data_IF_941414165036
#
_entry.id   IF_941414165036
#
_cell.length_a   1.000
_cell.length_b   1.000
_cell.length_c   1.000
_cell.angle_alpha   90.00
_cell.angle_beta   90.00
_cell.angle_gamma   90.00
#
_symmetry.space_group_name_H-M   'P 1'
#
loop_
_entity.id
_entity.type
_entity.pdbx_description
1 polymer ?
#
# COMPACT_ATOMS: atom_id res chain seq x y z
N UNK A 1 5.75 14.89 -2.96
CA UNK A 1 5.25 14.77 -2.02
C UNK A 1 6.46 15.45 -1.27
N UNK A 2 6.21 16.54 0.02
CA UNK A 2 6.49 17.15 0.70
C UNK A 2 6.74 16.11 2.12
N UNK A 3 7.76 16.34 3.19
CA UNK A 3 7.53 16.07 4.54
C UNK A 3 6.22 16.47 5.30
N UNK A 4 6.21 17.98 5.07
CA UNK A 4 5.20 18.44 5.47
C UNK A 4 3.54 17.67 5.17
N UNK A 5 3.56 17.62 3.44
CA UNK A 5 2.25 17.19 3.05
C UNK A 5 2.15 15.62 3.95
N UNK A 6 3.15 14.78 3.92
CA UNK A 6 3.36 13.60 4.24
C UNK A 6 2.14 13.81 5.79
N UNK A 7 3.02 14.30 6.92
CA UNK A 7 2.62 14.67 7.77
C UNK A 7 1.38 15.12 8.07
N UNK A 8 0.85 15.68 6.96
CA UNK A 8 -0.24 16.02 7.11
C UNK A 8 -1.56 15.16 6.69
N UNK A 9 -1.03 14.26 5.79
CA UNK A 9 -1.86 12.90 5.40
C UNK A 9 -1.77 11.82 6.29
N UNK A 10 -1.06 11.67 7.54
CA UNK A 10 -0.73 11.25 8.46
C UNK A 10 -1.58 11.47 9.82
N UNK A 11 -1.73 12.18 9.93
CA UNK A 11 -2.82 12.87 10.69
C UNK A 11 -4.48 12.72 10.90
N UNK A 12 -4.60 13.08 9.17
CA UNK A 12 -5.74 12.77 8.59
C UNK A 12 -6.36 11.49 8.48
N UNK A 13 -5.30 9.98 8.29
CA UNK A 13 -5.42 9.02 8.92
C UNK A 13 -5.64 8.41 9.91
N UNK A 14 -4.76 9.05 10.95
CA UNK A 14 -5.35 8.75 12.06
C UNK A 14 -6.44 8.94 12.75
N UNK A 15 -6.69 10.17 12.37
CA UNK A 15 -7.97 10.95 12.84
C UNK A 15 -8.95 9.71 12.20
N UNK A 16 -9.07 9.25 11.13
CA UNK A 16 -10.18 8.29 11.00
C UNK A 16 -9.90 6.82 11.46
N UNK A 17 -8.72 6.30 11.90
CA UNK A 17 -8.67 5.06 12.65
C UNK A 17 -8.80 5.26 14.15
N UNK A 18 -8.92 6.31 14.39
CA UNK A 18 -9.46 6.88 16.06
C UNK A 18 -10.86 6.52 15.77
N UNK A 19 -11.62 7.16 15.00
CA UNK A 19 -12.93 7.07 14.72
C UNK A 19 -13.33 5.61 14.47
N UNK A 20 -12.58 4.48 13.96
CA UNK A 20 -13.01 3.47 13.78
C UNK A 20 -12.71 2.64 14.89
N UNK A 21 -12.09 3.08 16.29
CA UNK A 21 -11.84 2.35 16.97
C UNK A 21 -10.49 1.27 17.08
N UNK A 22 -9.66 1.61 15.84
CA UNK A 22 -8.63 0.69 15.78
C UNK A 22 -7.40 1.18 16.55
N UNK A 23 -6.03 -0.06 16.51
CA UNK A 23 -4.99 0.85 15.92
C UNK A 23 -4.02 0.00 14.55
N UNK A 24 -3.19 0.39 14.01
CA UNK A 24 -3.34 0.39 12.81
C UNK A 24 -1.03 0.77 12.42
N UNK A 25 -0.37 -0.53 12.06
CA UNK A 25 1.24 -0.21 11.27
C UNK A 25 0.72 -0.03 9.96
N UNK A 26 1.43 1.67 9.58
CA UNK A 26 1.80 2.02 8.76
C UNK A 26 2.89 1.50 8.05
N UNK A 27 3.60 0.63 7.29
CA UNK A 27 5.13 0.09 6.16
C UNK A 27 4.92 1.43 5.44
N UNK A 28 6.31 1.71 5.55
CA UNK A 28 6.61 3.17 4.51
C UNK A 28 8.24 2.54 4.21
N UNK A 29 8.59 3.11 2.91
CA UNK A 29 9.94 2.96 2.65
C UNK A 29 10.69 3.83 3.11
N UNK A 30 12.02 3.77 3.39
CA UNK A 30 13.20 4.71 4.26
C UNK A 30 13.57 5.74 2.81
N UNK A 31 12.22 6.66 3.03
CA UNK A 31 12.54 7.89 1.76
C UNK A 31 12.91 8.95 2.69
N UNK A 32 13.18 10.74 2.08
CA UNK A 32 13.85 11.26 2.94
C UNK A 32 12.14 12.04 3.18
N UNK A 33 11.14 11.83 2.63
CA UNK A 33 10.15 12.67 2.91
C UNK A 33 9.02 12.03 3.71
N UNK A 34 9.74 11.12 4.71
CA UNK A 34 9.24 10.36 5.46
C UNK A 34 9.84 10.76 7.08
N UNK A 35 10.60 11.85 6.81
CA UNK A 35 11.41 12.58 7.78
C UNK A 35 10.42 13.20 9.06
N UNK A 36 9.36 13.21 8.86
CA UNK A 36 8.48 14.07 9.81
C UNK A 36 7.36 13.69 10.36
N UNK A 37 7.66 12.36 10.97
CA UNK A 37 6.47 11.31 11.30
C UNK A 37 5.99 12.17 12.65
N UNK A 38 4.72 12.69 12.50
CA UNK A 38 3.85 13.16 14.04
C UNK A 38 3.70 12.31 15.18
N UNK A 39 3.55 12.43 16.43
CA UNK A 39 3.21 11.46 17.65
C UNK A 39 1.27 11.48 17.19
N UNK A 40 1.32 10.09 17.05
CA UNK A 40 0.10 9.62 16.88
C UNK A 40 -0.59 8.32 17.74
N UNK A 41 -1.64 8.25 18.19
CA UNK A 41 -2.22 7.29 18.67
C UNK A 41 -2.95 5.43 18.56
N UNK A 42 -3.49 6.11 17.43
CA UNK A 42 -3.70 4.86 16.69
C UNK A 42 -2.65 4.29 15.17
N UNK A 43 -1.96 5.04 14.84
CA UNK A 43 -1.39 4.84 13.53
C UNK A 43 0.06 4.74 14.03
N UNK A 44 0.76 3.60 14.08
CA UNK A 44 2.07 3.59 14.16
C UNK A 44 2.46 3.55 12.75
N UNK A 45 3.56 4.44 12.38
CA UNK A 45 4.71 4.31 11.37
C UNK A 45 5.52 3.70 11.37
N UNK A 46 6.14 2.61 10.86
CA UNK A 46 7.19 1.42 10.43
C UNK A 46 7.55 2.05 9.54
N UNK A 47 9.37 2.58 9.46
CA UNK A 47 10.17 2.42 8.22
C UNK A 47 10.89 1.04 8.31
N UNK A 48 11.11 0.82 6.18
CA UNK A 48 11.51 0.06 6.23
C UNK A 48 12.99 -0.07 6.31
N UNK A 49 13.73 -1.15 6.44
CA UNK A 49 15.13 -0.84 6.11
C UNK A 49 15.87 -0.01 5.00
N UNK A 50 17.00 1.06 4.54
CA UNK A 50 17.82 1.47 3.79
C UNK A 50 17.81 0.05 2.36
N UNK A 51 17.14 0.73 1.44
CA UNK A 51 17.67 -0.75 0.42
C UNK A 51 16.76 -1.71 0.39
N UNK A 52 15.50 -1.46 1.33
CA UNK A 52 14.90 -2.51 0.96
C UNK A 52 14.42 -3.14 -0.16
N UNK A 53 15.02 -4.63 -0.40
CA UNK A 53 14.54 -5.07 -1.63
C UNK A 53 12.92 -5.30 -2.03
N UNK A 54 12.56 -5.36 -3.44
CA UNK A 54 11.12 -5.57 -3.48
C UNK A 54 10.63 -6.66 -3.13
N UNK A 55 10.71 -7.38 -2.58
CA UNK A 55 11.05 -8.96 -2.08
C UNK A 55 10.04 -8.83 -0.86
N UNK A 56 10.63 -7.57 0.04
CA UNK A 56 9.73 -7.53 1.43
C UNK A 56 8.90 -5.97 1.52
N UNK A 57 8.66 -5.55 -0.34
CA UNK A 57 7.11 -4.47 0.03
C UNK A 57 6.01 -5.70 -0.34
N UNK A 58 4.81 -5.29 0.06
CA UNK A 58 3.69 -5.90 -0.53
C UNK A 58 3.46 -5.14 -1.65
N UNK A 59 3.52 -3.76 -1.78
CA UNK A 59 3.04 -2.94 -2.96
C UNK A 59 3.63 -3.49 -4.44
N UNK A 60 4.84 -4.20 -3.96
CA UNK A 60 5.77 -4.36 -5.34
C UNK A 60 5.86 -5.97 -5.63
N UNK A 61 5.25 -6.84 -4.28
CA UNK A 61 5.06 -8.50 -4.52
C UNK A 61 3.74 -8.51 -5.61
N UNK A 62 3.02 -7.47 -6.43
CA UNK A 62 2.14 -7.86 -7.61
C UNK A 62 0.87 -6.45 -7.30
N UNK A 63 0.46 -5.86 -6.26
CA UNK A 63 -0.27 -4.87 -6.05
C UNK A 63 -0.26 -3.70 -6.96
N UNK A 64 0.80 -3.44 -7.21
CA UNK A 64 1.39 -2.12 -8.54
C UNK A 64 0.95 -2.69 -10.13
N UNK A 65 2.05 -3.95 -9.83
CA UNK A 65 2.06 -4.46 -11.26
C UNK A 65 0.29 -4.31 -11.81
N UNK A 66 -0.60 -5.38 -10.54
CA UNK A 66 -2.01 -5.46 -11.17
C UNK A 66 -2.54 -4.28 -11.14
N UNK A 67 -2.77 -3.31 -10.63
CA UNK A 67 -2.93 -1.92 -10.54
C UNK A 67 -3.06 -1.32 -12.11
N UNK A 68 -1.72 -1.56 -12.32
CA UNK A 68 -1.09 -1.10 -13.98
C UNK A 68 -1.64 -1.84 -14.96
N UNK A 69 -1.85 -3.25 -14.64
CA UNK A 69 -2.48 -3.78 -15.57
C UNK A 69 -3.87 -3.57 -16.07
N UNK A 70 -4.88 -3.13 -15.01
CA UNK A 70 -6.29 -2.66 -15.39
C UNK A 70 -5.99 -1.19 -15.69
N UNK A 71 -5.22 -0.12 -15.29
CA UNK A 71 -5.19 0.80 -16.05
C UNK A 71 -4.76 0.59 -17.55
N UNK A 72 -4.38 0.07 -17.80
CA UNK A 72 -4.06 -0.57 -19.17
C UNK A 72 -5.28 -1.18 -20.11
N UNK A 73 -6.37 -1.83 -19.07
CA UNK A 73 -7.21 -2.49 -19.86
C UNK A 73 -8.47 -1.98 -19.43
N UNK A 74 -8.66 -0.81 -19.19
CA UNK A 74 -9.49 0.70 -19.03
C UNK A 74 -8.93 1.79 -20.63
N UNK A 75 -7.86 1.68 -20.77
CA UNK A 75 -7.52 2.62 -21.71
C UNK A 75 -7.65 2.24 -23.13
N UNK A 76 -7.24 0.22 -23.54
CA UNK A 76 -7.87 -0.43 -24.22
C UNK A 76 -8.86 -0.27 -24.39
N UNK A 77 -9.77 -0.35 -23.75
CA UNK A 77 -11.33 -0.33 -23.75
C UNK A 77 -11.36 0.48 -24.38
N UNK A 78 -11.52 2.15 -24.06
CA UNK A 78 -11.76 3.26 -24.22
C UNK A 78 -11.37 3.44 -25.91
N UNK A 79 -10.51 2.60 -25.93
CA UNK A 79 -9.70 2.64 -27.76
C UNK A 79 -10.35 1.88 -28.43
N UNK A 80 -10.99 0.45 -28.36
CA UNK A 80 -12.00 0.00 -29.07
C UNK A 80 -13.34 0.22 -29.14
N UNK A 81 -14.03 0.72 -27.96
CA UNK A 81 -15.01 1.83 -28.00
C UNK A 81 -14.91 3.16 -29.15
N UNK A 82 -14.03 3.53 -29.01
CA UNK A 82 -13.94 4.55 -30.54
C UNK A 82 -13.87 4.42 -31.42
N UNK A 83 -13.11 3.06 -31.77
CA UNK A 83 -13.14 2.08 -33.05
C UNK A 83 -14.26 1.92 -33.40
N UNK A 84 -15.31 0.96 -32.40
CA UNK A 84 -16.75 0.35 -32.37
C UNK A 84 -17.58 1.51 -32.63
N UNK A 85 -17.01 2.53 -32.47
CA UNK A 85 -18.43 3.82 -32.59
C UNK A 85 -17.68 4.68 -33.70
N UNK A 86 -16.90 4.24 -34.96
CA UNK A 86 -16.26 5.21 -35.89
C UNK A 86 -15.63 6.30 -35.37
N UNK A 87 -15.50 6.82 -33.91
CA UNK A 87 -14.64 7.90 -33.76
C UNK A 87 -13.34 8.05 -33.20
N UNK A 88 -12.69 9.14 -33.43
CA UNK A 88 -11.32 9.63 -32.94
C UNK A 88 -11.13 9.30 -31.59
N UNK A 89 -10.21 8.55 -31.08
CA UNK A 89 -9.82 9.05 -29.74
C UNK A 89 -9.70 10.40 -28.83
N UNK A 90 -10.45 10.53 -28.04
CA UNK A 90 -10.35 12.20 -27.50
C UNK A 90 -8.82 12.47 -26.32
N UNK A 91 -8.40 13.18 -26.64
CA UNK A 91 -7.06 13.28 -25.54
C UNK A 91 -7.80 13.14 -23.93
N UNK A 92 -6.71 12.20 -23.27
CA UNK A 92 -7.27 12.12 -21.86
C UNK A 92 -6.77 13.35 -21.16
N UNK A 93 -7.85 14.01 -20.70
CA UNK A 93 -8.27 14.81 -19.39
C UNK A 93 -7.67 14.09 -17.88
N UNK A 94 -7.12 15.49 -16.86
CA UNK A 94 -6.72 14.83 -15.27
C UNK A 94 -7.89 14.09 -15.10
N UNK A 95 -9.29 14.30 -14.99
CA UNK A 95 -10.54 13.88 -14.58
C UNK A 95 -10.72 12.29 -15.62
N UNK A 96 -10.37 12.28 -16.39
CA UNK A 96 -10.83 10.73 -17.24
C UNK A 96 -9.41 9.89 -16.68
N UNK A 97 -7.99 10.56 -16.40
CA UNK A 97 -7.13 9.52 -15.47
C UNK A 97 -7.34 9.29 -14.10
N UNK A 98 -8.26 10.11 -13.54
CA UNK A 98 -8.57 10.00 -12.05
C UNK A 98 -9.51 9.17 -11.95
N UNK A 99 -11.11 9.10 -12.69
CA UNK A 99 -11.69 7.98 -13.13
C UNK A 99 -11.34 6.46 -13.07
N UNK A 100 -10.49 6.67 -14.36
CA UNK A 100 -9.41 4.95 -14.72
C UNK A 100 -8.77 4.47 -13.40
N UNK A 101 -7.69 5.57 -13.00
CA UNK A 101 -7.60 4.86 -11.77
C UNK A 101 -7.94 4.23 -10.78
N UNK A 102 -9.22 5.03 -10.33
CA UNK A 102 -10.53 4.45 -9.42
C UNK A 102 -11.04 3.74 -9.89
N UNK A 103 -11.28 3.29 -11.23
CA UNK A 103 -11.93 1.89 -11.65
C UNK A 103 -10.87 0.98 -11.73
N UNK A 104 -9.44 0.86 -11.98
CA UNK A 104 -8.44 0.35 -11.99
C UNK A 104 -8.52 -0.22 -10.72
N UNK A 105 -8.15 0.55 -9.30
CA UNK A 105 -8.08 -0.09 -7.94
C UNK A 105 -9.11 -0.99 -7.48
N UNK A 106 -10.28 -0.02 -7.84
CA UNK A 106 -11.77 -1.29 -7.62
C UNK A 106 -11.47 -2.50 -8.58
N UNK A 107 -10.83 -2.98 -8.93
CA UNK A 107 -10.64 -4.24 -9.62
C UNK A 107 -9.11 -4.81 -9.09
N UNK A 108 -8.81 -4.55 -7.75
CA UNK A 108 -7.86 -4.95 -7.27
C UNK A 108 -8.48 -5.54 -6.15
N UNK A 109 -8.13 -6.93 -6.25
CA UNK A 109 -8.64 -7.58 -5.30
C UNK A 109 -8.42 -7.70 -3.70
N UNK A 110 -9.10 -7.84 -3.15
CA UNK A 110 -8.97 -8.26 -1.70
C UNK A 110 -7.59 -9.34 -1.36
N UNK A 111 -8.18 -10.78 -2.44
CA UNK A 111 -7.30 -11.87 -2.02
C UNK A 111 -5.71 -11.30 -3.18
N UNK A 112 -5.53 -10.52 -3.86
CA UNK A 112 -4.29 -10.36 -4.72
C UNK A 112 -3.58 -9.74 -3.73
N UNK A 113 -4.03 -8.76 -2.32
CA UNK A 113 -3.75 -7.80 -1.97
C UNK A 113 -3.21 -8.63 -0.57
N UNK A 114 -4.14 -10.08 -0.29
CA UNK A 114 -3.44 -10.56 1.03
C UNK A 114 -2.28 -11.57 0.46
N UNK A 115 -2.61 -12.10 -0.16
CA UNK A 115 -1.22 -12.98 -0.87
C UNK A 115 -0.03 -12.23 -1.19
N UNK A 116 0.02 -11.09 -1.90
CA UNK A 116 1.22 -9.83 -1.63
C UNK A 116 1.93 -9.46 -0.58
N UNK A 117 0.91 -9.61 0.66
CA UNK A 117 1.38 -9.23 1.82
C UNK A 117 1.98 -10.71 2.18
N UNK A 118 1.50 -12.10 2.33
CA UNK A 118 1.68 -13.07 2.46
C UNK A 118 3.28 -13.41 2.07
N UNK A 119 3.44 -13.21 0.62
CA UNK A 119 4.74 -13.11 0.16
C UNK A 119 5.95 -11.59 0.39
N UNK A 120 5.93 -11.17 1.19
CA UNK A 120 6.37 -10.15 1.41
C UNK A 120 6.68 -10.58 3.06
N UNK A 121 6.37 -11.81 3.89
CA UNK A 121 6.38 -12.19 4.88
C UNK A 121 5.45 -11.73 6.30
N UNK A 122 4.60 -11.17 5.72
CA UNK A 122 3.14 -10.45 6.28
C UNK A 122 2.37 -11.26 6.54
N UNK A 123 2.69 -13.19 7.13
CA UNK A 123 2.11 -13.77 7.60
C UNK A 123 0.87 -13.86 8.43
N UNK A 124 -0.32 -13.55 8.39
CA UNK A 124 -1.09 -14.07 9.44
C UNK A 124 -0.63 -15.12 10.67
N UNK A 125 0.21 -14.98 11.66
CA UNK A 125 0.29 -15.21 12.99
C UNK A 125 -1.18 -15.54 13.14
N UNK A 126 -2.00 -16.88 13.40
CA UNK A 126 -2.86 -17.34 14.18
C UNK A 126 -2.26 -16.80 15.68
N UNK A 127 -2.80 -15.98 16.83
CA UNK A 127 -2.39 -15.85 18.11
C UNK A 127 -3.51 -16.16 19.08
N UNK A 128 -2.46 -16.75 19.91
CA UNK A 128 -3.63 -16.93 21.25
C UNK A 128 -3.53 -15.67 22.13
N UNK A 129 -4.52 -14.92 22.82
CA UNK A 129 -4.34 -14.49 23.24
C UNK A 129 -3.58 -13.11 23.66
N UNK A 130 -3.80 -11.93 24.08
CA UNK A 130 -3.46 -10.63 23.81
C UNK A 130 -1.87 -10.06 24.13
N UNK A 131 -1.71 -10.85 25.29
CA UNK A 131 -0.36 -11.17 26.37
C UNK A 131 0.82 -11.38 25.63
N UNK A 132 0.89 -12.50 24.95
CA UNK A 132 1.87 -13.03 23.57
C UNK A 132 2.24 -11.88 22.45
N UNK A 133 1.47 -11.39 21.77
CA UNK A 133 1.51 -10.08 21.15
C UNK A 133 2.31 -9.08 21.16
N UNK A 134 2.63 -8.71 22.28
CA UNK A 134 3.95 -7.21 22.33
C UNK A 134 4.98 -7.91 22.05
N UNK A 135 5.38 -9.17 22.62
CA UNK A 135 6.76 -9.64 23.11
C UNK A 135 7.40 -10.48 21.64
N UNK A 136 6.19 -11.16 20.66
CA UNK A 136 6.10 -11.85 19.63
C UNK A 136 6.30 -10.97 18.50
N UNK A 137 5.36 -9.95 18.26
CA UNK A 137 5.28 -8.56 17.36
C UNK A 137 6.72 -7.88 17.47
N UNK A 138 7.21 -7.66 18.54
CA UNK A 138 8.83 -7.04 18.08
C UNK A 138 9.79 -8.03 17.92
N UNK A 139 9.59 -9.77 18.30
CA UNK A 139 10.57 -10.31 18.06
C UNK A 139 10.77 -10.49 16.21
N UNK A 140 9.39 -10.82 15.50
CA UNK A 140 9.19 -10.48 14.35
C UNK A 140 9.85 -9.47 13.63
N UNK A 141 9.25 -8.29 13.99
CA UNK A 141 9.57 -7.12 13.49
C UNK A 141 11.88 -6.98 13.61
N UNK A 142 11.94 -7.25 14.90
CA UNK A 142 13.37 -7.19 14.54
C UNK A 142 14.15 -8.36 14.05
N UNK A 143 13.42 -9.41 13.66
CA UNK A 143 14.07 -10.71 12.51
C UNK A 143 14.10 -10.19 11.00
N UNK A 144 12.52 -9.31 10.50
CA UNK A 144 12.14 -8.93 9.84
C UNK A 144 13.14 -7.75 9.15
N UNK A 145 13.51 -7.00 10.23
CA UNK A 145 14.52 -5.85 10.34
C UNK A 145 15.87 -6.11 10.17
N UNK A 146 16.29 -7.60 10.72
CA UNK A 146 17.83 -7.92 10.85
C UNK A 146 18.17 -8.37 9.70
N UNK A 147 17.09 -8.88 8.89
CA UNK A 147 17.78 -9.87 7.49
C UNK A 147 18.19 -10.84 7.67
N UNK A 148 17.69 -11.66 9.29
CA UNK A 148 18.18 -13.18 9.28
C UNK A 148 17.52 -14.13 9.07
N UNK A 149 16.01 -14.06 8.59
CA UNK A 149 15.28 -14.50 7.75
C UNK A 149 15.64 -14.67 5.88
N UNK A 150 16.89 -14.13 5.81
CA UNK A 150 17.55 -13.85 4.11
C UNK A 150 18.18 -15.00 3.77
N UNK A 151 18.57 -16.34 5.04
CA UNK A 151 19.21 -17.00 4.48
C UNK A 151 18.06 -18.84 4.12
#
# INVERSE_FOLDING_TARGET
MTSEFFSEWLKQINKKICKEKRKIALFVDNCTVHSLIPEMNALKVVLLPPNTTPKLQPLDQGIIRNFKVFCRKELVKKFVDSIDNNQKMKPFNILDCMRMAYRSWMNVTQKTIKNCFEKSDFSSVECESDAEQELHTAGLFKEILSGSKLL
#
